data_IF_902367706191
#
_entry.id   IF_902367706191
#
_cell.length_a   1.000
_cell.length_b   1.000
_cell.length_c   1.000
_cell.angle_alpha   90.00
_cell.angle_beta   90.00
_cell.angle_gamma   90.00
#
_symmetry.space_group_name_H-M   'P 1'
#
loop_
_entity.id
_entity.type
_entity.pdbx_description
1 polymer ?
#
# COMPACT_ATOMS: atom_id res chain seq x y z
N UNK A 1 -27.53 96.38 1.60
CA UNK A 1 -28.81 95.99 2.12
C UNK A 1 -28.43 94.63 2.19
N UNK A 2 -28.41 94.61 4.00
CA UNK A 2 -28.69 93.76 4.71
C UNK A 2 -28.74 92.23 5.18
N UNK A 3 -28.60 91.92 6.09
CA UNK A 3 -28.44 91.60 7.22
C UNK A 3 -27.92 90.49 8.06
N UNK A 4 -27.37 90.83 9.11
CA UNK A 4 -27.38 89.98 10.55
C UNK A 4 -27.56 88.39 10.90
N UNK A 5 -27.69 87.81 11.81
CA UNK A 5 -26.16 88.21 12.97
C UNK A 5 -26.36 86.65 13.68
N UNK A 6 -25.57 86.41 14.45
CA UNK A 6 -25.16 85.33 15.43
C UNK A 6 -26.21 84.96 16.33
N UNK A 7 -26.36 84.00 17.28
CA UNK A 7 -25.52 83.32 18.46
C UNK A 7 -25.48 81.81 18.58
N UNK A 8 -24.33 81.88 19.17
CA UNK A 8 -24.23 80.49 20.28
C UNK A 8 -25.05 80.15 20.79
N UNK A 9 -25.78 78.75 20.55
CA UNK A 9 -26.44 78.52 22.45
C UNK A 9 -25.59 76.72 22.21
N UNK A 10 -24.49 75.83 23.05
CA UNK A 10 -24.62 74.74 23.76
C UNK A 10 -26.00 74.17 25.11
N UNK A 11 -25.91 73.12 25.32
CA UNK A 11 -25.57 71.83 24.99
C UNK A 11 -27.13 71.15 25.21
N UNK A 12 -26.98 69.54 25.19
CA UNK A 12 -27.63 68.25 25.62
C UNK A 12 -27.33 67.15 25.91
N UNK A 13 -26.78 66.36 26.21
CA UNK A 13 -27.12 64.52 26.75
C UNK A 13 -28.17 64.14 25.69
N UNK A 14 -28.23 62.68 25.29
CA UNK A 14 -28.02 61.40 25.73
C UNK A 14 -28.11 60.37 25.05
N UNK A 15 -26.83 59.58 25.23
CA UNK A 15 -26.70 58.31 24.47
C UNK A 15 -27.89 57.25 24.00
N UNK A 16 -28.33 56.26 23.56
CA UNK A 16 -28.15 54.77 23.54
C UNK A 16 -28.35 53.94 22.00
N UNK A 17 -27.54 53.07 21.62
CA UNK A 17 -27.91 51.99 21.20
C UNK A 17 -28.56 52.02 19.81
N UNK A 18 -28.30 51.22 18.72
CA UNK A 18 -28.06 49.66 18.71
C UNK A 18 -27.77 49.12 17.52
N UNK A 19 -26.15 48.23 17.35
CA UNK A 19 -25.66 47.83 15.80
C UNK A 19 -25.32 48.11 15.05
N UNK A 20 -24.26 47.85 14.53
CA UNK A 20 -23.87 46.74 13.17
C UNK A 20 -22.25 46.75 13.66
N UNK A 21 -22.33 45.12 13.52
CA UNK A 21 -20.98 44.20 14.01
C UNK A 21 -20.52 44.69 12.58
N UNK A 22 -18.95 44.73 12.26
CA UNK A 22 -18.60 43.98 11.40
C UNK A 22 -16.96 43.85 11.85
N UNK A 23 -16.67 42.74 12.58
CA UNK A 23 -15.73 42.18 12.65
C UNK A 23 -15.24 40.94 12.10
N UNK A 24 -14.22 41.70 11.01
CA UNK A 24 -12.99 41.08 10.05
C UNK A 24 -12.11 40.31 10.46
N UNK A 25 -12.37 38.57 11.01
CA UNK A 25 -11.63 38.20 11.60
C UNK A 25 -11.12 36.96 10.99
N UNK A 26 -10.48 36.88 10.35
CA UNK A 26 -9.95 35.68 9.25
C UNK A 26 -8.85 35.14 10.11
N UNK A 27 -9.18 34.20 10.61
CA UNK A 27 -7.81 33.08 11.29
C UNK A 27 -6.95 32.51 10.29
N UNK A 28 -5.59 33.14 10.01
CA UNK A 28 -5.08 32.17 9.32
C UNK A 28 -4.92 30.51 9.90
N UNK A 29 -5.39 29.50 9.39
CA UNK A 29 -4.52 28.75 9.68
C UNK A 29 -3.18 27.99 8.90
N UNK A 30 -1.64 28.42 9.40
CA UNK A 30 -0.85 27.86 8.61
C UNK A 30 0.30 27.84 9.30
N UNK A 31 0.86 28.51 10.24
CA UNK A 31 2.33 28.16 10.68
C UNK A 31 3.04 27.07 11.30
N UNK A 32 1.96 26.96 12.78
CA UNK A 32 1.68 25.72 13.62
C UNK A 32 2.08 24.65 13.31
N UNK A 33 0.76 23.89 12.31
CA UNK A 33 0.89 22.52 11.80
C UNK A 33 2.18 22.48 10.76
N UNK A 34 2.44 23.33 10.09
CA UNK A 34 3.67 23.27 9.07
C UNK A 34 5.05 22.98 9.55
N UNK A 35 5.26 23.92 10.75
CA UNK A 35 6.30 23.53 11.85
C UNK A 35 6.42 22.32 12.48
N UNK A 36 5.11 21.33 12.92
CA UNK A 36 5.39 20.20 13.78
C UNK A 36 5.26 19.28 12.67
N UNK A 37 4.65 19.02 11.59
CA UNK A 37 5.12 18.28 10.50
C UNK A 37 6.48 18.44 10.25
N UNK A 38 7.13 19.37 9.80
CA UNK A 38 8.78 19.49 9.31
C UNK A 38 9.51 18.88 10.92
N UNK A 39 9.35 19.88 11.96
CA UNK A 39 9.76 18.86 13.05
C UNK A 39 9.48 17.02 13.62
N UNK A 40 8.26 16.49 12.63
CA UNK A 40 8.63 15.39 13.12
C UNK A 40 9.07 14.06 11.70
N UNK A 41 9.21 15.10 10.37
CA UNK A 41 9.40 14.52 9.30
C UNK A 41 11.06 14.42 9.75
N UNK A 42 11.73 15.43 10.31
CA UNK A 42 13.26 15.73 10.18
C UNK A 42 13.60 14.79 11.82
N UNK A 43 12.78 14.59 12.72
CA UNK A 43 13.19 13.01 13.87
C UNK A 43 12.74 11.99 13.22
N UNK A 44 11.90 11.87 12.27
CA UNK A 44 11.74 10.78 11.43
C UNK A 44 13.16 10.13 10.60
N UNK A 45 13.49 11.12 9.71
CA UNK A 45 14.64 10.94 9.25
C UNK A 45 16.27 10.38 10.02
N UNK A 46 16.28 11.51 11.09
CA UNK A 46 17.18 11.10 11.93
C UNK A 46 17.62 9.83 12.56
N UNK A 47 16.03 9.34 12.66
CA UNK A 47 15.79 7.72 13.37
C UNK A 47 15.67 6.48 12.08
N UNK A 48 15.37 6.97 11.09
CA UNK A 48 14.96 6.04 10.05
C UNK A 48 16.23 5.48 9.34
N UNK A 49 17.14 6.58 8.93
CA UNK A 49 18.86 6.63 8.29
C UNK A 49 19.99 5.60 8.85
N UNK A 50 19.98 6.15 10.09
CA UNK A 50 21.08 4.71 11.22
C UNK A 50 20.54 3.12 10.63
N UNK A 51 19.26 3.69 10.99
CA UNK A 51 18.44 1.83 10.91
C UNK A 51 18.48 1.43 9.53
N UNK A 52 18.21 2.27 8.64
CA UNK A 52 18.41 1.57 7.41
C UNK A 52 19.66 1.01 6.86
N UNK A 53 20.72 1.74 7.24
CA UNK A 53 22.02 1.68 6.93
C UNK A 53 22.44 0.67 7.72
N UNK A 54 21.82 -0.10 8.73
CA UNK A 54 22.24 -0.96 9.57
C UNK A 54 23.66 -0.64 10.67
N UNK A 55 23.15 0.53 10.90
CA UNK A 55 23.74 1.07 11.93
C UNK A 55 23.98 1.09 13.37
N UNK A 56 22.18 1.19 13.57
CA UNK A 56 21.83 1.19 14.85
C UNK A 56 20.53 0.02 15.09
N UNK A 57 20.76 0.11 16.35
CA UNK A 57 19.14 -1.43 16.62
C UNK A 57 18.53 -0.40 17.10
N UNK A 58 16.86 -0.20 16.65
CA UNK A 58 15.62 0.16 17.11
C UNK A 58 15.56 0.18 18.46
N UNK A 59 15.58 1.31 19.35
CA UNK A 59 15.08 1.13 20.87
C UNK A 59 13.88 0.75 21.03
N UNK A 60 13.39 -0.03 22.08
CA UNK A 60 12.06 -0.60 22.74
C UNK A 60 10.43 0.24 22.28
N UNK A 61 11.00 1.89 22.27
CA UNK A 61 10.01 2.78 21.79
C UNK A 61 9.47 2.75 20.52
N UNK A 62 10.46 1.95 19.77
CA UNK A 62 9.97 2.23 18.18
C UNK A 62 8.97 0.98 18.05
N UNK A 63 8.43 0.35 18.62
CA UNK A 63 8.00 -0.93 19.09
C UNK A 63 6.27 -0.65 19.27
N UNK A 64 6.50 0.46 19.94
CA UNK A 64 5.43 1.29 20.83
C UNK A 64 3.93 1.49 19.82
N UNK A 65 2.74 0.78 19.54
CA UNK A 65 1.66 0.85 18.53
C UNK A 65 1.30 2.32 18.21
N UNK A 66 2.30 2.78 17.90
CA UNK A 66 1.81 4.38 17.40
C UNK A 66 1.97 4.09 16.24
N UNK A 67 1.20 5.31 15.04
CA UNK A 67 1.42 5.30 13.38
C UNK A 67 2.65 5.68 13.25
N UNK A 68 3.19 6.78 14.23
CA UNK A 68 4.71 7.48 14.26
C UNK A 68 5.86 5.93 13.85
N UNK A 69 5.63 4.82 14.77
CA UNK A 69 6.99 4.16 14.41
C UNK A 69 6.59 3.43 13.38
N UNK A 70 6.01 3.35 12.27
CA UNK A 70 5.63 2.32 11.55
C UNK A 70 6.88 2.33 10.12
N UNK A 71 7.23 3.48 9.82
CA UNK A 71 8.34 3.62 8.82
C UNK A 71 9.62 3.06 9.93
N UNK A 72 9.95 3.44 10.67
CA UNK A 72 11.26 2.76 11.41
C UNK A 72 11.36 1.14 11.52
N UNK A 73 9.99 0.63 12.10
CA UNK A 73 9.42 -1.10 11.85
C UNK A 73 10.16 -1.47 10.54
N UNK A 74 9.63 -0.85 9.84
CA UNK A 74 10.12 -1.22 8.06
C UNK A 74 11.33 -0.49 8.02
N UNK A 75 11.99 0.31 8.12
CA UNK A 75 13.42 0.35 7.79
C UNK A 75 14.18 -0.68 8.38
N UNK A 76 14.05 -1.43 9.34
CA UNK A 76 14.59 -2.57 10.29
C UNK A 76 14.48 -3.49 9.82
N UNK A 77 13.38 -3.76 9.12
CA UNK A 77 12.61 -5.29 8.08
C UNK A 77 13.82 -4.90 7.12
N UNK A 78 13.57 -3.92 6.47
CA UNK A 78 14.79 -3.90 5.30
C UNK A 78 16.43 -3.98 5.76
N UNK A 79 17.02 -3.63 6.79
CA UNK A 79 18.22 -3.13 6.90
C UNK A 79 18.39 -4.97 7.31
N UNK A 80 17.27 -5.57 8.30
CA UNK A 80 17.67 -7.14 8.73
C UNK A 80 18.23 -7.99 6.93
N UNK A 81 17.35 -7.67 5.58
CA UNK A 81 17.36 -8.01 4.25
C UNK A 81 18.70 -7.75 3.87
N UNK A 82 18.57 -6.80 4.04
CA UNK A 82 20.00 -6.03 2.67
C UNK A 82 21.60 -5.82 3.20
N UNK A 83 21.45 -5.43 4.83
CA UNK A 83 23.18 -4.67 5.30
C UNK A 83 23.48 -6.16 5.53
N UNK A 84 24.57 -6.60 5.07
CA UNK A 84 25.46 -8.06 5.40
C UNK A 84 25.79 -7.48 6.49
N UNK A 85 25.95 -8.76 7.68
CA UNK A 85 26.48 -8.57 8.96
C UNK A 85 25.90 -7.73 9.91
N UNK A 86 24.75 -7.08 9.85
CA UNK A 86 23.95 -6.81 10.79
C UNK A 86 23.45 -7.76 11.72
N UNK A 87 22.77 -8.70 11.10
CA UNK A 87 21.96 -10.39 11.92
C UNK A 87 23.46 -10.82 12.74
N UNK A 88 24.68 -9.95 12.92
CA UNK A 88 25.43 -10.95 13.17
C UNK A 88 25.77 -10.11 14.52
N UNK A 89 25.53 -9.32 14.80
CA UNK A 89 25.00 -8.17 15.85
C UNK A 89 24.00 -8.96 17.17
N UNK A 90 24.73 -9.24 18.16
CA UNK A 90 23.79 -9.71 19.26
C UNK A 90 22.64 -9.12 20.28
N UNK A 91 22.69 -7.63 19.84
CA UNK A 91 21.30 -6.92 19.50
C UNK A 91 19.93 -7.21 18.98
N UNK A 92 20.52 -7.62 17.34
CA UNK A 92 19.52 -7.68 16.66
C UNK A 92 19.18 -8.55 16.70
N UNK A 93 19.92 -9.94 16.89
CA UNK A 93 19.27 -11.20 17.56
C UNK A 93 18.09 -11.45 18.42
N UNK A 94 18.99 -10.93 19.86
CA UNK A 94 18.34 -10.61 20.85
C UNK A 94 16.72 -10.01 20.46
N UNK A 95 16.65 -9.03 19.87
CA UNK A 95 15.30 -8.46 19.28
C UNK A 95 14.63 -8.90 18.63
N UNK A 96 15.09 -9.52 17.64
CA UNK A 96 14.39 -10.68 16.52
C UNK A 96 13.52 -11.64 17.19
N UNK A 97 14.07 -12.52 18.23
CA UNK A 97 14.01 -13.32 19.14
C UNK A 97 13.05 -13.03 20.40
N UNK A 98 13.11 -11.91 20.73
CA UNK A 98 12.42 -11.94 21.85
C UNK A 98 10.87 -11.21 21.14
N UNK A 99 10.33 -11.22 19.95
CA UNK A 99 9.14 -10.78 19.57
C UNK A 99 7.79 -11.69 19.59
N UNK A 100 7.17 -10.80 20.16
CA UNK A 100 5.51 -11.82 20.32
C UNK A 100 5.03 -12.05 19.36
N UNK A 101 4.20 -12.85 19.62
CA UNK A 101 3.28 -13.47 17.89
C UNK A 101 2.31 -12.40 17.65
N UNK A 102 1.99 -11.18 18.33
CA UNK A 102 1.62 -10.73 18.01
C UNK A 102 1.61 -9.70 16.17
N UNK A 103 0.72 -9.74 15.69
CA UNK A 103 0.58 -9.43 14.36
C UNK A 103 2.30 -8.82 13.67
N UNK A 104 2.55 -8.14 13.93
CA UNK A 104 3.10 -7.15 13.34
C UNK A 104 4.98 -7.54 13.87
N UNK A 105 4.49 -7.64 15.08
CA UNK A 105 5.94 -7.99 15.40
C UNK A 105 6.70 -9.67 14.80
N UNK A 106 6.00 -10.25 14.40
CA UNK A 106 6.37 -11.38 13.82
C UNK A 106 7.06 -11.45 12.61
N UNK A 107 7.03 -10.44 11.49
CA UNK A 107 7.52 -9.55 10.49
C UNK A 107 8.87 -9.81 10.78
N UNK A 108 9.75 -9.27 11.89
CA UNK A 108 10.92 -9.44 12.34
C UNK A 108 11.79 -10.87 12.16
N UNK A 109 11.07 -11.60 13.23
CA UNK A 109 11.13 -13.29 13.10
C UNK A 109 11.28 -13.76 11.75
N UNK A 110 10.38 -13.79 10.65
CA UNK A 110 9.73 -13.82 9.47
C UNK A 110 11.28 -14.00 8.77
N UNK A 111 11.55 -12.71 8.89
CA UNK A 111 12.54 -11.78 8.24
C UNK A 111 13.83 -12.28 8.48
N UNK A 112 14.16 -12.06 9.83
CA UNK A 112 15.34 -13.05 10.26
C UNK A 112 15.97 -14.22 10.42
N UNK A 113 14.61 -15.22 10.11
CA UNK A 113 14.53 -16.35 9.62
C UNK A 113 15.05 -17.09 8.50
N UNK A 114 14.63 -15.72 7.43
CA UNK A 114 14.58 -15.87 5.52
C UNK A 114 16.27 -15.20 6.23
N UNK A 115 16.14 -14.39 6.69
CA UNK A 115 17.93 -14.08 6.12
C UNK A 115 18.95 -15.19 6.54
N UNK A 116 18.59 -15.97 7.93
CA UNK A 116 19.61 -16.78 7.93
C UNK A 116 19.69 -17.87 6.95
N UNK A 117 18.57 -18.34 6.83
CA UNK A 117 18.47 -19.26 5.35
C UNK A 117 19.51 -19.11 4.21
N UNK A 118 19.07 -17.79 3.82
CA UNK A 118 19.95 -17.39 2.79
C UNK A 118 21.44 -16.95 2.53
N UNK A 119 21.68 -17.09 3.98
CA UNK A 119 23.09 -16.81 4.36
C UNK A 119 23.36 -18.78 4.62
N UNK A 120 22.60 -19.22 4.07
CA UNK A 120 23.05 -21.18 4.04
C UNK A 120 23.23 -21.26 5.51
N UNK A 121 22.64 -20.51 6.38
CA UNK A 121 22.56 -20.76 8.17
C UNK A 121 20.99 -21.23 8.53
N UNK A 122 20.51 -22.64 8.71
CA UNK A 122 19.60 -23.08 9.42
C UNK A 122 18.99 -22.86 10.95
N UNK A 123 17.96 -21.84 11.10
CA UNK A 123 18.34 -21.01 12.48
C UNK A 123 17.35 -22.56 13.14
N UNK A 124 16.73 -22.41 13.97
CA UNK A 124 15.70 -23.23 14.68
C UNK A 124 14.50 -22.50 15.04
N UNK A 125 13.64 -23.10 13.83
CA UNK A 125 12.06 -22.46 13.81
C UNK A 125 11.08 -22.99 14.31
N UNK A 126 10.56 -22.57 15.61
CA UNK A 126 9.45 -22.86 15.91
C UNK A 126 8.03 -22.99 15.12
N UNK A 127 7.54 -24.73 14.35
CA UNK A 127 6.67 -24.73 13.67
C UNK A 127 5.41 -24.48 13.85
N UNK A 128 5.32 -24.43 15.50
CA UNK A 128 4.09 -24.78 16.17
C UNK A 128 3.56 -22.86 15.64
N UNK A 129 4.10 -21.72 15.18
CA UNK A 129 3.82 -20.55 14.79
C UNK A 129 3.96 -20.17 13.64
N UNK A 130 3.04 -20.37 12.62
CA UNK A 130 3.05 -20.45 11.16
C UNK A 130 2.97 -18.64 10.76
N UNK A 131 2.25 -18.09 11.73
CA UNK A 131 2.30 -16.25 11.45
C UNK A 131 4.16 -16.49 11.17
N UNK A 132 5.16 -16.63 11.92
CA UNK A 132 6.48 -16.58 12.50
C UNK A 132 7.40 -17.32 11.18
N UNK A 133 6.81 -18.23 10.56
CA UNK A 133 7.20 -18.89 9.05
C UNK A 133 8.06 -17.65 7.96
N UNK A 134 9.32 -17.98 7.69
CA UNK A 134 9.76 -17.38 6.48
C UNK A 134 8.62 -17.73 5.03
N UNK A 135 8.40 -16.62 4.54
CA UNK A 135 7.94 -17.25 3.34
C UNK A 135 8.94 -16.67 1.84
N UNK A 136 9.35 -15.33 1.88
CA UNK A 136 10.36 -15.23 1.15
C UNK A 136 11.86 -15.12 1.66
N UNK A 137 12.46 -16.08 1.20
CA UNK A 137 13.86 -16.65 1.72
C UNK A 137 14.76 -16.99 0.17
N UNK A 138 14.19 -16.27 -0.68
CA UNK A 138 15.49 -16.20 -2.23
C UNK A 138 15.68 -14.88 -2.42
N UNK A 139 14.99 -13.64 -1.57
CA UNK A 139 15.36 -12.62 -1.84
C UNK A 139 16.01 -11.63 -0.72
N UNK A 140 17.21 -10.89 -0.97
CA UNK A 140 17.82 -10.46 -2.00
C UNK A 140 19.09 -11.63 -2.46
N UNK A 141 19.44 -12.75 -1.78
CA UNK A 141 20.51 -13.57 -2.39
C UNK A 141 19.65 -15.11 -2.27
N UNK A 142 19.92 -15.49 -3.04
CA UNK A 142 19.91 -17.25 -3.18
C UNK A 142 20.71 -18.42 -2.34
N UNK A 143 20.40 -18.97 -1.15
CA UNK A 143 21.03 -20.04 -1.05
C UNK A 143 21.26 -21.10 -1.67
N UNK A 144 22.52 -21.91 -1.13
CA UNK A 144 22.58 -23.03 -1.83
C UNK A 144 21.64 -24.16 -1.80
N UNK A 145 21.99 -24.70 -2.98
CA UNK A 145 20.37 -25.94 -3.26
C UNK A 145 20.75 -26.95 -1.76
N UNK A 146 22.09 -27.62 -1.03
CA UNK A 146 22.08 -28.03 -0.18
C UNK A 146 21.54 -27.46 1.30
N UNK A 147 21.39 -26.18 1.34
CA UNK A 147 20.49 -25.36 2.16
C UNK A 147 19.07 -25.92 2.18
N UNK A 148 18.79 -25.42 0.78
CA UNK A 148 17.25 -25.77 0.55
C UNK A 148 16.62 -27.08 0.67
N UNK A 149 17.60 -28.07 0.62
CA UNK A 149 17.59 -29.46 0.70
C UNK A 149 17.05 -29.89 2.56
N UNK A 150 18.21 -29.35 2.79
CA UNK A 150 18.04 -29.51 4.27
C UNK A 150 16.97 -29.11 5.17
N UNK A 151 16.63 -27.46 4.79
CA UNK A 151 15.18 -26.97 4.68
C UNK A 151 14.63 -27.78 4.62
N UNK A 152 14.18 -28.00 3.66
CA UNK A 152 12.89 -28.79 3.41
C UNK A 152 12.64 -30.26 3.89
N UNK A 153 13.70 -31.13 4.62
CA UNK A 153 13.70 -32.14 5.03
C UNK A 153 13.25 -31.74 6.79
N UNK A 154 14.14 -30.55 7.21
CA UNK A 154 13.74 -30.34 8.61
C UNK A 154 12.67 -29.72 8.94
N UNK A 155 11.85 -28.99 8.00
CA UNK A 155 10.98 -27.72 8.21
C UNK A 155 9.90 -28.34 7.42
N UNK A 156 9.52 -29.87 6.83
CA UNK A 156 8.20 -30.01 5.86
C UNK A 156 7.34 -28.91 5.37
N UNK A 157 6.72 -28.06 6.17
CA UNK A 157 5.95 -26.50 6.15
C UNK A 157 6.67 -25.99 5.08
N UNK A 158 7.93 -25.72 4.84
CA UNK A 158 8.58 -24.59 4.02
C UNK A 158 8.53 -25.15 2.77
N UNK A 159 8.27 -26.23 2.17
CA UNK A 159 8.55 -27.10 0.89
C UNK A 159 7.80 -26.33 0.17
N UNK A 160 6.77 -25.36 0.38
CA UNK A 160 6.62 -24.54 -1.13
C UNK A 160 7.23 -23.76 -1.26
N UNK A 161 7.51 -22.61 0.33
CA UNK A 161 8.74 -21.51 0.13
C UNK A 161 9.67 -22.39 -0.48
N UNK A 162 10.29 -23.25 -0.26
CA UNK A 162 11.44 -23.87 -0.67
C UNK A 162 11.61 -24.61 -2.39
N UNK A 163 10.15 -24.53 -2.60
CA UNK A 163 9.92 -24.91 -4.32
C UNK A 163 10.17 -23.79 -4.88
N UNK A 164 9.47 -22.29 -4.34
CA UNK A 164 9.25 -21.15 -4.89
C UNK A 164 10.77 -20.39 -5.00
N UNK A 165 11.40 -21.15 -4.09
CA UNK A 165 13.10 -20.42 -4.26
C UNK A 165 13.87 -21.24 -5.44
N UNK A 166 13.37 -22.36 -5.30
CA UNK A 166 14.24 -23.26 -6.76
C UNK A 166 13.51 -22.85 -8.18
N UNK A 167 12.47 -22.61 -7.90
CA UNK A 167 12.09 -22.03 -9.46
C UNK A 167 13.06 -20.38 -10.08
N UNK A 168 12.95 -19.95 -8.89
CA UNK A 168 14.15 -18.45 -9.14
C UNK A 168 15.41 -19.25 -9.00
N UNK A 169 15.97 -19.89 -8.80
CA UNK A 169 17.13 -20.42 -8.09
C UNK A 169 17.81 -21.19 -10.08
N UNK A 170 16.55 -21.88 -10.22
CA UNK A 170 16.55 -22.97 -11.32
C UNK A 170 17.42 -24.27 -10.85
N UNK A 171 16.62 -24.73 -9.63
CA UNK A 171 16.91 -26.00 -8.62
C UNK A 171 16.05 -27.21 -8.74
N UNK A 172 16.37 -27.43 -10.50
CA UNK A 172 15.38 -28.38 -10.91
C UNK A 172 15.49 -29.71 -9.94
N UNK A 173 16.79 -30.08 -9.88
CA UNK A 173 16.97 -31.63 -9.29
C UNK A 173 15.95 -31.38 -7.92
N UNK A 174 16.20 -30.58 -7.02
CA UNK A 174 15.71 -30.31 -5.75
C UNK A 174 13.86 -30.21 -5.98
N UNK A 175 13.93 -29.55 -7.14
CA UNK A 175 12.30 -29.18 -7.37
C UNK A 175 11.99 -30.16 -7.48
N UNK A 176 12.58 -31.39 -8.20
CA UNK A 176 11.77 -32.73 -8.16
C UNK A 176 11.71 -33.63 -6.94
N UNK A 177 12.78 -33.43 -6.18
CA UNK A 177 12.94 -34.28 -4.78
C UNK A 177 11.89 -33.70 -4.08
N UNK A 178 11.16 -32.76 -3.99
CA UNK A 178 10.61 -31.50 -3.05
C UNK A 178 8.84 -32.85 -3.60
N UNK A 179 8.42 -33.39 -4.37
CA UNK A 179 7.52 -34.13 -4.68
C UNK A 179 6.44 -33.06 -4.35
N UNK A 180 6.02 -32.09 -4.48
CA UNK A 180 5.05 -30.90 -4.20
C UNK A 180 3.79 -30.80 -4.80
N UNK A 181 2.43 -30.58 -5.21
CA UNK A 181 1.38 -30.38 -6.45
C UNK A 181 2.41 -28.80 -7.09
N UNK A 182 1.86 -29.13 -8.16
CA UNK A 182 2.28 -27.58 -8.93
C UNK A 182 1.25 -26.49 -8.33
N UNK A 183 2.15 -25.12 -8.30
CA UNK A 183 1.18 -24.11 -7.51
C UNK A 183 1.92 -22.80 -8.28
N UNK A 184 0.51 -22.18 -8.52
CA UNK A 184 0.87 -21.04 -9.60
C UNK A 184 1.74 -20.26 -8.98
N UNK A 185 2.13 -19.66 -7.81
CA UNK A 185 3.42 -18.63 -7.56
C UNK A 185 4.71 -19.68 -8.32
N UNK A 186 4.98 -20.85 -7.88
CA UNK A 186 5.83 -21.41 -8.06
C UNK A 186 6.20 -21.25 -10.03
N UNK A 187 5.44 -21.22 -10.59
CA UNK A 187 5.30 -21.49 -11.99
C UNK A 187 5.63 -20.54 -12.45
N UNK A 188 5.09 -18.98 -11.93
CA UNK A 188 5.41 -17.56 -12.23
C UNK A 188 6.39 -17.01 -12.24
N UNK A 189 6.88 -17.47 -10.82
CA UNK A 189 8.08 -17.12 -10.43
C UNK A 189 9.07 -17.90 -11.55
N UNK A 190 8.94 -19.06 -11.69
CA UNK A 190 9.89 -20.00 -13.05
C UNK A 190 9.84 -19.32 -14.14
N UNK A 191 8.97 -19.19 -14.30
CA UNK A 191 8.52 -18.02 -15.75
C UNK A 191 9.61 -16.43 -16.15
N UNK A 192 9.40 -15.89 -14.78
CA UNK A 192 9.60 -14.62 -14.86
C UNK A 192 11.29 -15.04 -14.24
N UNK A 193 11.86 -16.32 -13.71
CA UNK A 193 13.60 -16.44 -13.59
C UNK A 193 14.19 -17.15 -15.20
N UNK A 194 15.20 -16.29 -15.20
CA UNK A 194 16.18 -16.39 -16.42
C UNK A 194 16.78 -17.93 -16.27
N UNK A 195 16.63 -18.64 -15.07
CA UNK A 195 17.17 -19.97 -14.38
C UNK A 195 15.94 -21.03 -14.28
N UNK A 196 14.86 -20.18 -14.20
CA UNK A 196 13.75 -21.35 -14.22
C UNK A 196 13.14 -21.87 -15.14
N UNK A 197 13.48 -22.07 -16.54
CA UNK A 197 13.08 -22.38 -17.53
C UNK A 197 12.56 -23.71 -17.34
N UNK A 198 13.34 -24.72 -17.19
CA UNK A 198 13.33 -26.33 -16.73
C UNK A 198 11.90 -26.57 -16.21
N UNK A 199 11.62 -25.95 -14.65
CA UNK A 199 10.74 -25.74 -13.87
C UNK A 199 9.19 -25.38 -14.45
N UNK A 200 9.26 -24.17 -15.19
CA UNK A 200 8.83 -24.19 -16.10
C UNK A 200 7.89 -25.00 -17.18
N UNK A 201 8.56 -25.73 -17.44
CA UNK A 201 8.29 -26.77 -18.47
C UNK A 201 7.60 -28.16 -17.88
N UNK A 202 8.39 -28.21 -16.60
CA UNK A 202 7.79 -29.39 -16.19
C UNK A 202 6.02 -28.99 -15.65
N UNK A 203 5.75 -28.00 -14.95
CA UNK A 203 4.94 -27.54 -14.52
C UNK A 203 4.05 -27.45 -15.98
N UNK A 204 4.13 -26.88 -17.42
CA UNK A 204 3.46 -27.09 -18.32
C UNK A 204 2.88 -28.19 -19.12
N UNK A 205 3.74 -29.08 -19.07
CA UNK A 205 3.89 -30.81 -19.30
C UNK A 205 3.05 -31.87 -18.25
N UNK A 206 3.21 -30.86 -16.90
CA UNK A 206 1.69 -32.26 -16.28
C UNK A 206 1.03 -31.28 -15.48
N UNK A 207 0.09 -30.30 -16.21
CA UNK A 207 -1.02 -29.66 -15.42
C UNK A 207 -1.58 -30.70 -14.56
N UNK A 208 -2.29 -30.69 -13.65
CA UNK A 208 -3.41 -31.02 -12.75
C UNK A 208 -4.46 -30.31 -13.41
N UNK A 209 -5.59 -30.67 -13.46
CA UNK A 209 -6.59 -30.31 -14.38
C UNK A 209 -7.46 -29.11 -13.50
N UNK A 210 -6.85 -28.84 -12.19
CA UNK A 210 -7.45 -27.77 -11.49
C UNK A 210 -6.62 -26.65 -11.91
N UNK A 211 -5.31 -26.92 -11.72
CA UNK A 211 -4.53 -25.93 -11.97
C UNK A 211 -4.67 -25.76 -13.59
N UNK A 212 -4.46 -26.40 -14.64
CA UNK A 212 -4.68 -25.93 -16.22
C UNK A 212 -5.85 -25.33 -16.49
N UNK A 213 -7.17 -25.55 -15.49
CA UNK A 213 -8.19 -24.42 -15.67
C UNK A 213 -8.11 -23.31 -15.53
N UNK A 214 -7.08 -22.98 -13.85
CA UNK A 214 -6.90 -21.89 -13.43
C UNK A 214 -5.61 -21.15 -14.52
N UNK A 215 -4.65 -21.71 -14.92
CA UNK A 215 -3.68 -21.46 -15.78
C UNK A 215 -4.30 -21.25 -17.12
N UNK A 216 -5.34 -22.00 -18.16
CA UNK A 216 -5.96 -21.31 -19.18
C UNK A 216 -6.83 -20.13 -19.05
N UNK A 217 -7.00 -20.61 -17.53
CA UNK A 217 -8.48 -18.85 -17.50
C UNK A 217 -7.25 -17.60 -17.46
N UNK A 218 -6.18 -17.77 -16.90
CA UNK A 218 -5.52 -16.63 -16.59
C UNK A 218 -4.25 -16.42 -17.53
N UNK A 219 -3.52 -17.23 -18.72
CA UNK A 219 -3.04 -16.95 -19.69
C UNK A 219 -3.93 -16.42 -20.66
N UNK A 220 -5.55 -16.62 -20.68
CA UNK A 220 -6.71 -15.98 -21.53
C UNK A 220 -6.79 -14.77 -21.33
N UNK A 221 -6.22 -14.38 -20.03
CA UNK A 221 -6.82 -13.11 -19.49
C UNK A 221 -5.97 -11.81 -19.12
N UNK A 222 -5.45 -11.21 -19.71
CA UNK A 222 -3.86 -10.47 -19.90
C UNK A 222 -4.83 -9.19 -18.70
N UNK A 223 -5.61 -9.22 -18.60
CA UNK A 223 -6.39 -8.26 -17.62
C UNK A 223 -6.04 -8.32 -15.61
N UNK A 224 -5.80 -9.86 -15.97
CA UNK A 224 -5.83 -10.46 -14.08
C UNK A 224 -4.11 -10.56 -13.84
N UNK A 225 -3.41 -9.82 -14.42
CA UNK A 225 -2.21 -9.49 -13.78
C UNK A 225 -1.97 -8.74 -12.81
N UNK A 226 -2.95 -7.93 -12.58
CA UNK A 226 -3.19 -6.85 -11.38
C UNK A 226 -2.91 -7.64 -9.79
N UNK A 227 -3.39 -8.84 -10.04
CA UNK A 227 -4.02 -9.57 -8.62
C UNK A 227 -3.50 -10.53 -7.70
N UNK A 228 -2.22 -11.04 -8.62
CA UNK A 228 -1.44 -11.81 -7.99
C UNK A 228 0.21 -11.97 -7.65
N UNK A 229 0.69 -10.55 -8.63
CA UNK A 229 2.21 -9.95 -8.38
C UNK A 229 2.44 -9.06 -8.00
N UNK A 230 1.36 -7.95 -7.60
CA UNK A 230 1.88 -6.69 -7.10
C UNK A 230 0.64 -6.05 -6.18
N UNK A 231 0.70 -7.32 -4.88
CA UNK A 231 0.05 -6.51 -3.37
C UNK A 231 0.67 -7.76 -2.43
N UNK A 232 2.35 -8.55 -2.53
CA UNK A 232 2.48 -8.89 -1.60
C UNK A 232 4.08 -7.79 -1.50
N UNK A 233 4.03 -7.02 -0.50
CA UNK A 233 5.25 -6.65 -0.16
C UNK A 233 6.34 -8.04 0.50
N UNK A 234 6.63 -8.74 -0.07
CA UNK A 234 6.88 -10.17 0.43
C UNK A 234 8.24 -9.90 1.03
N UNK A 235 8.97 -8.56 1.45
CA UNK A 235 9.97 -8.29 1.89
C UNK A 235 9.69 -7.81 3.22
N UNK A 236 8.23 -7.40 3.34
CA UNK A 236 8.07 -6.72 4.82
C UNK A 236 8.45 -5.32 4.68
N UNK A 237 8.93 -5.08 4.32
CA UNK A 237 9.86 -3.55 3.99
C UNK A 237 8.90 -2.37 3.73
N UNK A 238 7.73 -2.92 2.68
CA UNK A 238 6.96 -1.31 3.02
C UNK A 238 7.62 -1.19 1.09
N UNK A 239 8.32 -1.82 0.69
CA UNK A 239 9.33 -1.24 -0.56
C UNK A 239 9.73 -0.16 -0.10
N UNK A 240 10.33 0.11 1.14
CA UNK A 240 11.63 1.22 1.79
C UNK A 240 12.85 1.33 1.10
N UNK A 241 13.31 1.86 0.66
CA UNK A 241 14.77 2.02 0.33
C UNK A 241 15.68 3.07 0.62
N UNK A 242 17.46 2.95 0.72
CA UNK A 242 18.27 4.40 0.32
C UNK A 242 17.93 4.99 -0.74
N UNK A 243 17.09 4.84 -1.54
CA UNK A 243 17.07 5.58 -2.45
C UNK A 243 16.22 6.21 -2.56
N UNK A 244 15.93 7.58 -2.32
CA UNK A 244 14.91 8.79 -2.67
C UNK A 244 14.26 8.74 -3.69
N UNK A 245 13.25 7.83 -4.06
CA UNK A 245 12.23 7.93 -5.05
C UNK A 245 11.93 9.43 -4.78
N UNK A 246 11.96 10.26 -5.62
CA UNK A 246 11.49 11.65 -6.04
C UNK A 246 9.89 11.09 -5.50
N UNK A 247 9.04 12.12 -4.75
CA UNK A 247 8.06 12.23 -4.23
C UNK A 247 7.13 12.57 -6.04
N UNK A 248 6.25 11.48 -6.21
CA UNK A 248 5.97 11.63 -7.88
C UNK A 248 5.45 12.87 -8.21
N UNK A 249 4.99 14.05 -7.08
CA UNK A 249 4.68 15.26 -7.40
C UNK A 249 6.11 16.28 -7.82
N UNK A 250 7.09 15.68 -8.12
CA UNK A 250 8.25 16.59 -8.63
C UNK A 250 8.85 16.22 -9.83
N UNK A 251 8.50 15.91 -10.37
CA UNK A 251 8.89 14.66 -11.79
C UNK A 251 8.08 15.41 -12.48
N UNK A 252 7.91 16.74 -13.24
CA UNK A 252 7.53 16.86 -14.64
C UNK A 252 7.24 15.89 -15.62
N UNK A 253 5.94 15.38 -15.87
CA UNK A 253 4.88 14.72 -16.67
C UNK A 253 5.88 14.88 -17.82
N UNK A 254 6.98 13.90 -18.02
CA UNK A 254 7.38 13.92 -20.00
C UNK A 254 6.00 13.98 -20.76
N UNK A 255 6.59 14.67 -22.05
CA UNK A 255 5.25 14.44 -22.92
C UNK A 255 5.05 12.96 -23.34
N UNK A 256 5.58 12.04 -23.32
CA UNK A 256 5.19 10.87 -23.73
C UNK A 256 4.03 9.98 -22.60
N UNK A 257 4.44 10.75 -21.35
CA UNK A 257 3.35 10.18 -19.87
C UNK A 257 2.03 10.99 -20.09
N UNK A 258 2.22 12.27 -20.35
CA UNK A 258 0.50 13.27 -20.60
C UNK A 258 -0.20 12.18 -21.58
N UNK A 259 0.12 11.47 -22.67
CA UNK A 259 -0.62 10.73 -23.55
C UNK A 259 -1.01 10.28 -23.05
N UNK A 260 -0.52 9.30 -21.81
CA UNK A 260 -1.02 8.00 -21.19
C UNK A 260 -2.37 8.93 -20.56
N UNK A 261 -2.85 9.83 -20.13
CA UNK A 261 -3.75 10.46 -20.03
C UNK A 261 -5.10 10.12 -20.74
N UNK A 262 -4.95 10.28 -21.63
CA UNK A 262 -5.96 10.31 -22.98
C UNK A 262 -5.71 8.97 -23.84
N UNK A 263 -4.55 8.41 -23.95
CA UNK A 263 -4.90 7.20 -24.85
C UNK A 263 -4.73 5.59 -23.57
N UNK A 264 -5.33 4.63 -24.47
CA UNK A 264 -5.07 3.23 -23.70
C UNK A 264 -3.93 3.04 -22.81
N UNK A 265 -4.34 2.31 -21.46
CA UNK A 265 -3.44 2.24 -20.56
C UNK A 265 -2.17 1.00 -21.20
N UNK A 266 -0.95 1.11 -21.48
CA UNK A 266 0.01 -0.17 -21.84
C UNK A 266 -0.74 -1.58 -21.01
N UNK A 267 -0.36 -2.42 -21.74
CA UNK A 267 -0.34 -4.43 -21.16
C UNK A 267 0.43 -4.04 -19.92
N UNK A 268 1.55 -3.45 -20.26
CA UNK A 268 2.64 -3.84 -19.43
C UNK A 268 3.21 -2.16 -18.49
N UNK A 269 2.83 -1.89 -17.67
CA UNK A 269 3.34 -0.70 -16.84
C UNK A 269 4.56 -0.49 -16.18
N UNK A 270 5.66 -1.63 -16.13
CA UNK A 270 6.78 -1.23 -15.51
C UNK A 270 7.59 -0.07 -15.60
N UNK A 271 7.59 0.35 -16.86
CA UNK A 271 8.49 1.09 -16.88
C UNK A 271 7.56 2.48 -16.55
N UNK A 272 6.71 3.08 -16.51
CA UNK A 272 5.82 4.50 -15.93
C UNK A 272 6.44 4.70 -14.78
N UNK A 273 7.12 5.95 -15.06
CA UNK A 273 7.96 6.28 -13.51
C UNK A 273 6.73 6.99 -12.91
N UNK A 274 5.41 7.40 -12.98
CA UNK A 274 4.37 8.15 -12.54
C UNK A 274 3.22 7.62 -12.42
N UNK A 275 2.78 6.45 -11.56
CA UNK A 275 1.69 6.13 -11.94
C UNK A 275 0.63 6.73 -10.75
N UNK A 276 1.28 7.54 -10.07
CA UNK A 276 0.18 8.16 -8.90
C UNK A 276 -0.93 9.10 -9.86
N UNK A 277 -0.54 9.96 -10.53
CA UNK A 277 -1.45 11.27 -11.24
C UNK A 277 -1.95 10.14 -12.19
N UNK A 278 -2.21 8.82 -12.78
CA UNK A 278 -2.71 7.88 -13.43
C UNK A 278 -3.83 7.45 -12.74
N UNK A 279 -3.39 7.15 -11.62
CA UNK A 279 -4.29 6.44 -10.32
C UNK A 279 -5.59 7.52 -10.47
N UNK A 280 -4.96 8.76 -9.81
CA UNK A 280 -5.74 10.02 -9.12
C UNK A 280 -6.60 10.18 -10.18
N UNK A 281 -6.38 10.61 -11.44
CA UNK A 281 -6.96 10.91 -12.77
C UNK A 281 -8.15 9.81 -13.00
N UNK A 282 -7.77 8.28 -13.15
CA UNK A 282 -8.38 7.27 -13.37
C UNK A 282 -9.81 7.42 -12.32
N UNK A 283 -9.12 7.83 -10.69
CA UNK A 283 -10.37 7.96 -9.53
C UNK A 283 -11.22 9.24 -9.92
N UNK A 284 -10.31 10.12 -10.31
CA UNK A 284 -11.09 11.42 -10.65
C UNK A 284 -12.47 12.06 -11.56
N UNK A 285 -12.21 10.99 -12.35
CA UNK A 285 -13.33 11.00 -13.36
C UNK A 285 -13.73 9.52 -13.47
N UNK A 286 -13.48 8.75 -12.53
CA UNK A 286 -14.59 7.57 -12.58
C UNK A 286 -14.38 6.49 -13.43
N UNK A 287 -13.22 6.42 -13.77
CA UNK A 287 -12.70 5.44 -14.52
C UNK A 287 -12.31 3.95 -14.12
N UNK A 288 -13.07 3.07 -14.31
CA UNK A 288 -13.36 1.75 -13.95
C UNK A 288 -11.91 0.79 -14.24
N UNK A 289 -11.79 0.59 -15.20
CA UNK A 289 -10.57 -0.11 -15.96
C UNK A 289 -9.27 0.33 -15.63
N UNK A 290 -8.88 1.96 -15.51
CA UNK A 290 -7.88 2.20 -15.19
C UNK A 290 -7.99 2.20 -14.03
N UNK A 291 -8.77 2.48 -12.91
CA UNK A 291 -8.80 2.67 -11.88
C UNK A 291 -8.03 1.31 -11.27
N UNK A 292 -8.54 0.16 -11.68
CA UNK A 292 -8.58 -1.32 -10.97
C UNK A 292 -7.10 -1.27 -11.54
N UNK A 293 -6.58 -1.31 -12.58
CA UNK A 293 -5.26 -2.36 -13.15
C UNK A 293 -4.28 -1.13 -12.58
N UNK A 294 -4.25 0.26 -11.56
CA UNK A 294 -3.96 0.97 -10.90
C UNK A 294 -3.81 0.74 -9.57
N UNK A 295 -5.12 0.62 -8.86
CA UNK A 295 -4.92 0.75 -7.64
C UNK A 295 -4.46 -0.08 -6.94
N UNK A 296 -3.82 0.37 -5.80
CA UNK A 296 -2.79 -0.61 -4.85
C UNK A 296 -3.98 -0.90 -3.44
N UNK A 297 -3.55 -1.83 -2.53
CA UNK A 297 -3.93 -2.11 -1.38
C UNK A 297 -4.34 -1.03 -0.40
N UNK A 298 -3.30 0.09 -0.59
CA UNK A 298 -3.76 0.98 0.40
C UNK A 298 -3.60 2.65 -0.47
N UNK A 299 -4.32 3.38 0.12
CA UNK A 299 -4.60 4.45 -0.85
C UNK A 299 -3.45 5.48 -0.88
N UNK A 300 -3.17 6.02 -1.60
CA UNK A 300 -2.48 6.92 -1.57
C UNK A 300 -2.81 8.69 -1.47
N UNK A 301 -2.02 9.92 -1.06
CA UNK A 301 -2.65 11.10 -0.88
C UNK A 301 -3.54 11.53 -1.77
N UNK A 302 -4.26 11.90 -1.75
CA UNK A 302 -5.59 12.52 -2.67
C UNK A 302 -6.89 11.64 -3.26
N UNK A 303 -6.09 10.32 -3.30
CA UNK A 303 -6.67 9.00 -4.03
C UNK A 303 -8.22 8.92 -3.24
N UNK A 304 -8.96 8.98 -2.18
CA UNK A 304 -9.60 9.18 -1.12
C UNK A 304 -10.83 10.73 -1.74
N UNK A 305 -10.37 11.49 -1.84
CA UNK A 305 -11.05 12.85 -2.26
C UNK A 305 -11.03 12.44 -4.08
N UNK A 306 -10.11 11.87 -4.88
CA UNK A 306 -10.67 11.45 -6.29
C UNK A 306 -11.52 10.39 -6.51
N UNK A 307 -11.81 9.65 -5.61
CA UNK A 307 -12.56 8.39 -5.52
C UNK A 307 -13.61 9.40 -5.57
N UNK A 308 -13.56 9.80 -4.62
CA UNK A 308 -15.26 10.46 -4.23
C UNK A 308 -16.10 11.28 -5.24
N UNK A 309 -15.41 11.82 -5.96
CA UNK A 309 -15.62 12.89 -7.09
C UNK A 309 -16.15 11.78 -7.91
N UNK A 310 -15.18 11.01 -7.99
CA UNK A 310 -15.47 9.77 -9.43
C UNK A 310 -16.51 9.20 -9.46
N UNK A 311 -16.76 9.03 -7.82
CA UNK A 311 -17.87 8.21 -7.60
C UNK A 311 -19.29 9.33 -7.60
N UNK A 312 -19.00 10.68 -7.48
CA UNK A 312 -20.60 11.52 -8.08
C UNK A 312 -20.56 11.71 -9.06
N UNK A 313 -19.37 11.63 -10.06
CA UNK A 313 -19.91 11.72 -11.15
C UNK A 313 -19.62 10.62 -12.46
N UNK A 314 -19.82 9.47 -11.77
CA UNK A 314 -19.62 8.23 -13.00
C UNK A 314 -20.26 6.84 -12.54
N UNK A 315 -21.59 6.87 -12.99
CA UNK A 315 -23.02 5.92 -12.43
C UNK A 315 -21.38 4.28 -12.50
N UNK A 316 -21.00 3.50 -13.59
CA UNK A 316 -20.18 2.50 -13.77
C UNK A 316 -18.76 2.40 -12.15
N UNK A 317 -18.28 3.78 -11.93
CA UNK A 317 -17.54 3.49 -10.85
C UNK A 317 -18.48 3.36 -9.73
N UNK A 318 -19.47 4.19 -9.47
CA UNK A 318 -20.38 4.03 -8.57
C UNK A 318 -20.72 2.51 -7.76
N UNK A 319 -21.40 1.98 -9.27
CA UNK A 319 -21.61 0.89 -9.37
C UNK A 319 -20.57 -0.56 -8.66
N UNK A 320 -19.65 0.14 -9.43
CA UNK A 320 -18.63 -0.95 -8.62
C UNK A 320 -18.10 -0.93 -7.38
N UNK A 321 -17.68 0.31 -7.06
CA UNK A 321 -17.34 0.61 -5.45
C UNK A 321 -18.37 0.12 -5.05
N UNK A 322 -19.74 0.73 -5.33
CA UNK A 322 -20.91 -0.85 -4.28
C UNK A 322 -20.77 -2.24 -4.37
N UNK A 323 -20.23 -2.80 -5.52
CA UNK A 323 -19.91 -4.21 -5.39
C UNK A 323 -18.50 -4.55 -4.40
N UNK A 324 -17.87 -3.53 -3.90
CA UNK A 324 -16.91 -4.11 -3.13
C UNK A 324 -17.27 -4.27 -1.67
N UNK A 325 -18.31 -4.50 -1.34
CA UNK A 325 -19.29 -4.04 0.06
C UNK A 325 -18.82 -5.48 0.92
N UNK A 326 -17.43 -4.69 1.75
CA UNK A 326 -16.88 -5.45 3.47
C UNK A 326 -17.26 -3.82 4.43
N UNK A 327 -17.47 -3.21 4.80
CA UNK A 327 -16.92 -2.08 5.40
C UNK A 327 -16.38 -1.12 5.32
N UNK A 328 -17.34 -0.12 4.23
CA UNK A 328 -16.40 0.90 3.59
C UNK A 328 -17.04 1.71 4.12
N UNK A 329 -16.29 2.96 3.95
CA UNK A 329 -16.72 4.39 4.36
C UNK A 329 -18.28 4.69 4.57
N UNK A 330 -19.06 5.39 5.42
CA UNK A 330 -19.90 6.26 5.52
C UNK A 330 -19.82 7.49 4.49
N UNK A 331 -18.81 8.28 3.99
CA UNK A 331 -18.92 8.72 2.62
C UNK A 331 -18.84 8.36 1.71
N UNK A 332 -18.32 7.24 1.47
CA UNK A 332 -18.16 6.88 -0.03
C UNK A 332 -19.82 5.90 -0.11
N UNK A 333 -20.38 5.51 0.80
CA UNK A 333 -21.90 5.10 0.71
C UNK A 333 -22.54 6.10 0.62
N UNK A 334 -22.65 7.27 0.64
CA UNK A 334 -23.26 8.32 0.83
C UNK A 334 -23.23 9.09 -0.61
N UNK A 335 -22.13 8.59 -0.90
CA UNK A 335 -21.87 9.29 -2.04
C UNK A 335 -22.47 8.26 -3.90
N UNK A 336 -21.85 6.65 -2.95
CA UNK A 336 -22.88 6.15 -4.56
C UNK A 336 -24.55 6.46 -4.57
N UNK A 337 -24.94 6.14 -2.94
CA UNK A 337 -26.23 6.55 -2.71
C UNK A 337 -26.71 7.48 -3.38
N UNK A 338 -26.23 9.15 -3.14
CA UNK A 338 -26.79 9.75 -3.86
C UNK A 338 -26.60 9.95 -5.34
N UNK A 339 -25.31 9.53 -6.11
CA UNK A 339 -25.33 8.98 -7.72
C UNK A 339 -26.52 7.96 -7.72
N UNK A 340 -27.03 6.94 -7.75
CA UNK A 340 -28.04 6.01 -8.02
C UNK A 340 -28.79 7.20 -7.87
N UNK A 341 -29.47 8.04 -6.52
CA UNK A 341 -30.40 8.85 -6.68
C UNK A 341 -30.72 9.42 -7.93
N UNK A 342 -29.53 10.02 -8.43
CA UNK A 342 -29.91 11.21 -9.00
C UNK A 342 -29.96 10.47 -10.64
N UNK A 343 -29.99 9.71 -10.70
CA UNK A 343 -30.11 8.65 -12.14
C UNK A 343 -31.31 7.46 -11.89
N UNK A 344 -32.73 8.07 -10.50
CA UNK A 344 -33.16 7.36 -10.29
C UNK A 344 -33.58 5.98 -10.37
N UNK A 345 -32.18 5.39 -9.75
CA UNK A 345 -32.25 3.85 -8.83
C UNK A 345 -32.60 3.95 -7.71
N UNK A 346 -33.48 3.37 -7.63
CA UNK A 346 -33.89 3.37 -5.87
C UNK A 346 -33.67 2.36 -5.29
N UNK A 347 -33.11 0.36 -6.15
CA UNK A 347 -33.48 -0.41 -5.43
C UNK A 347 -32.67 -1.09 -4.69
N UNK A 348 -31.56 -0.02 -3.95
CA UNK A 348 -31.03 -0.03 -2.83
C UNK A 348 -31.67 0.43 -1.35
N UNK A 349 -32.77 1.11 -1.48
CA UNK A 349 -33.61 2.08 -0.41
C UNK A 349 -34.18 0.66 0.32
N UNK A 350 -33.67 0.36 1.15
CA UNK A 350 -34.45 -0.68 2.18
C UNK A 350 -35.69 0.20 2.83
N UNK A 351 -36.56 0.12 2.87
CA UNK A 351 -37.89 0.85 3.52
C UNK A 351 -37.31 0.75 5.34
N UNK A 352 -36.84 -0.48 6.18
CA UNK A 352 -37.24 -0.33 7.40
C UNK A 352 -35.70 -0.45 7.66
N UNK A 353 -34.52 -0.06 7.82
CA UNK A 353 -33.54 -0.11 8.47
C UNK A 353 -33.41 0.97 9.39
N UNK A 354 -33.04 0.34 10.77
CA UNK A 354 -33.01 1.29 12.12
C UNK A 354 -31.80 2.56 12.08
N UNK A 355 -31.08 2.81 10.88
CA UNK A 355 -29.95 4.11 10.91
C UNK A 355 -29.92 4.12 9.52
N UNK A 356 -31.03 4.37 8.11
CA UNK A 356 -30.25 4.52 6.62
C UNK A 356 -29.31 5.51 6.97
N UNK A 357 -28.33 5.05 6.23
CA UNK A 357 -27.52 5.91 5.51
C UNK A 357 -28.00 6.68 4.46
N UNK A 358 -28.71 7.92 4.37
CA UNK A 358 -28.77 8.45 3.72
C UNK A 358 -28.33 9.85 2.69
N UNK A 359 -28.39 9.62 1.46
CA UNK A 359 -27.12 10.74 0.14
C UNK A 359 -27.55 12.21 1.35
N UNK A 360 -25.98 12.61 1.66
CA UNK A 360 -26.26 13.84 2.15
C UNK A 360 -26.39 15.21 0.84
N UNK A 361 -25.95 14.71 -0.50
CA UNK A 361 -25.61 15.34 -1.54
C UNK A 361 -26.83 14.51 -2.38
N UNK A 362 -28.05 15.51 -2.49
CA UNK A 362 -28.97 14.67 -3.45
C UNK A 362 -28.89 15.43 -4.87
N UNK A 363 -27.94 16.68 -5.90
CA UNK A 363 -27.43 17.26 -6.71
C UNK A 363 -26.32 17.41 -6.57
N UNK A 364 -25.37 16.94 -7.95
CA UNK A 364 -24.17 18.25 -8.18
C UNK A 364 -24.34 17.94 -9.80
N UNK A 365 -23.74 19.41 -10.35
CA UNK A 365 -23.61 19.55 -11.90
C UNK A 365 -23.00 18.36 -12.30
N UNK A 366 -23.85 18.35 -13.49
CA UNK A 366 -23.35 17.63 -14.69
C UNK A 366 -22.34 18.33 -15.67
#
# INVERSE_FOLDING_TARGET
MNSRQTPDQVPSHQTKHVETDSSDSSSEPSSDVSLDLVLKGDRLQELCVPILEGKTVPDDVIFEDTDFYKIPRLCFIYALRHCKGYIDDAAVARRCLSSNDDSEDAAFLRTYYAHCIMNNNIPDIDTSKPKTLPYCIWYPDLAKESTYREVAERYPQLKYHVARACAIAGYTSLYRELDILPEIAVAEEARESPAGAEIWQLLKDKPDTATLNEFQWRIGHDAIRSYHYMSFDVTEDGTIGPERVPKNSETEYGEDEQSLLYEPLLGDLHWTPNKDLLLLMAAYHGNVDRYVRLRRPKMIESEYECCLHGIYHSTPFARWWYSQYDDIDSNFTEAWLARFTMINDISWVKPNSENPVLPYMMWWPM
#
